data_IF_794747246705
#
_entry.id   IF_794747246705
#
_cell.length_a   1.000
_cell.length_b   1.000
_cell.length_c   1.000
_cell.angle_alpha   90.00
_cell.angle_beta   90.00
_cell.angle_gamma   90.00
#
_symmetry.space_group_name_H-M   'P 1'
#
loop_
_entity.id
_entity.type
_entity.pdbx_description
1 polymer ?
#
# COMPACT_ATOMS: atom_id res chain seq x y z
N UNK A 1 -22.27 28.19 -15.76
CA UNK A 1 -22.23 27.02 -15.59
C UNK A 1 -20.62 27.01 -15.45
N UNK A 2 -20.37 27.00 -14.35
CA UNK A 2 -18.52 27.33 -14.68
C UNK A 2 -17.83 26.69 -12.77
N UNK A 3 -17.31 25.68 -13.37
CA UNK A 3 -16.65 24.45 -11.80
C UNK A 3 -15.59 25.20 -12.09
N UNK A 4 -15.34 25.77 -10.60
CA UNK A 4 -14.11 26.54 -10.25
C UNK A 4 -12.89 24.95 -9.77
N UNK A 5 -11.88 25.25 -10.75
CA UNK A 5 -10.64 23.86 -10.64
C UNK A 5 -10.11 24.36 -9.38
N UNK A 6 -10.27 24.09 -8.46
CA UNK A 6 -9.54 24.21 -7.04
C UNK A 6 -7.79 23.37 -7.77
N UNK A 7 -6.94 24.64 -8.00
CA UNK A 7 -5.22 24.47 -7.60
C UNK A 7 -5.25 24.58 -6.15
N UNK A 8 -4.78 23.46 -5.74
CA UNK A 8 -4.01 23.23 -4.12
C UNK A 8 -3.12 24.01 -4.04
N UNK A 9 -2.79 25.06 -4.18
CA UNK A 9 -1.49 26.50 -3.69
C UNK A 9 -0.72 25.08 -2.71
N UNK A 10 0.45 25.51 -3.13
CA UNK A 10 1.66 24.28 -2.41
C UNK A 10 1.82 24.73 -1.50
N UNK A 11 1.80 23.94 -0.35
CA UNK A 11 1.83 23.73 1.35
C UNK A 11 3.79 23.86 1.07
N UNK A 12 4.78 24.40 0.94
CA UNK A 12 6.05 25.01 0.95
C UNK A 12 6.24 23.20 1.87
N UNK A 13 7.00 22.69 1.01
CA UNK A 13 8.31 21.36 1.94
C UNK A 13 9.19 22.13 2.10
N UNK A 14 9.53 22.31 3.45
CA UNK A 14 10.61 22.98 4.11
C UNK A 14 10.99 22.31 5.38
N UNK A 15 10.31 21.06 5.10
CA UNK A 15 10.86 20.27 6.53
C UNK A 15 12.15 19.50 5.84
N UNK A 16 12.89 19.22 6.71
CA UNK A 16 14.57 18.57 6.15
C UNK A 16 13.53 16.93 6.08
N UNK A 17 13.74 16.43 4.71
CA UNK A 17 12.84 14.58 4.72
C UNK A 17 13.78 13.94 6.29
N UNK A 18 12.88 13.50 6.91
CA UNK A 18 13.28 12.94 7.88
C UNK A 18 13.93 11.70 7.48
N UNK A 19 15.28 11.69 7.78
CA UNK A 19 15.94 10.41 7.05
C UNK A 19 14.91 8.99 7.44
N UNK A 20 14.04 8.59 6.97
CA UNK A 20 12.99 7.59 7.03
C UNK A 20 13.43 6.61 8.40
N UNK A 21 12.96 7.35 9.97
CA UNK A 21 13.17 6.71 10.99
C UNK A 21 12.17 5.74 10.82
N UNK A 22 12.88 4.33 10.42
CA UNK A 22 12.14 2.76 10.50
C UNK A 22 11.30 3.29 12.11
N UNK A 23 9.94 3.08 11.45
CA UNK A 23 9.10 2.95 12.82
C UNK A 23 9.25 1.33 13.60
N UNK A 24 9.92 2.10 14.67
CA UNK A 24 10.25 0.66 15.83
C UNK A 24 8.85 0.31 15.91
N UNK A 25 7.64 0.79 16.19
CA UNK A 25 7.12 0.19 16.75
C UNK A 25 5.63 0.51 15.72
N UNK A 26 4.89 -0.06 16.52
CA UNK A 26 3.12 -0.48 15.45
C UNK A 26 2.86 0.81 15.71
N UNK A 27 2.23 1.11 14.40
CA UNK A 27 1.63 2.79 14.11
C UNK A 27 0.03 2.95 13.99
N UNK A 28 -0.53 3.68 14.37
CA UNK A 28 -2.22 3.35 14.30
C UNK A 28 -2.32 4.89 13.45
N UNK A 29 -2.66 4.84 12.28
CA UNK A 29 -2.80 5.90 11.15
C UNK A 29 -4.60 6.22 10.99
N UNK A 30 -4.94 7.71 11.04
CA UNK A 30 -6.41 7.58 10.51
C UNK A 30 -6.66 7.12 9.30
N UNK A 31 -7.63 6.39 8.90
CA UNK A 31 -8.31 6.11 6.96
C UNK A 31 -9.52 7.07 7.20
N UNK A 32 -9.64 7.05 6.11
CA UNK A 32 -11.27 7.02 5.20
C UNK A 32 -11.90 5.84 5.76
N UNK A 33 -13.25 6.03 6.17
CA UNK A 33 -14.24 4.91 6.60
C UNK A 33 -14.14 3.64 4.99
N UNK A 34 -14.42 2.54 5.50
CA UNK A 34 -14.01 1.56 4.44
C UNK A 34 -13.94 0.07 5.33
N UNK A 35 -13.86 -0.65 4.21
CA UNK A 35 -14.19 -2.19 4.53
C UNK A 35 -12.88 -2.66 5.66
N UNK A 36 -12.39 -3.66 6.31
CA UNK A 36 -11.15 -4.05 6.99
C UNK A 36 -10.47 -5.27 5.76
N UNK A 37 -9.43 -4.34 5.47
CA UNK A 37 -8.27 -5.13 4.59
C UNK A 37 -7.11 -5.32 5.52
N UNK A 38 -6.57 -6.71 5.55
CA UNK A 38 -5.02 -6.81 5.55
C UNK A 38 -4.54 -6.31 4.39
N UNK A 39 -3.46 -5.93 4.73
CA UNK A 39 -2.55 -5.56 3.09
C UNK A 39 -1.20 -5.97 3.68
N UNK A 40 -0.74 -7.32 2.66
CA UNK A 40 1.22 -7.41 2.96
C UNK A 40 2.40 -6.67 2.66
N UNK A 41 1.51 -5.50 1.40
CA UNK A 41 2.67 -5.24 0.55
C UNK A 41 3.84 -5.67 -0.22
N UNK A 42 4.89 -4.92 -0.08
CA UNK A 42 6.26 -5.40 -1.05
C UNK A 42 7.40 -6.01 -1.09
N UNK A 43 8.10 -6.30 -1.75
CA UNK A 43 9.10 -7.78 -1.45
C UNK A 43 10.38 -6.45 -0.54
N UNK A 44 10.83 -5.68 -1.05
CA UNK A 44 11.80 -4.16 -0.34
C UNK A 44 11.09 -4.02 0.98
N UNK A 45 11.79 -3.56 1.73
CA UNK A 45 11.59 -2.68 2.68
C UNK A 45 9.94 -2.91 3.39
N UNK A 46 9.39 -4.15 3.12
CA UNK A 46 8.33 -4.48 4.09
C UNK A 46 7.48 -3.82 5.40
N UNK A 47 6.36 -3.31 5.08
CA UNK A 47 5.35 -3.15 6.44
C UNK A 47 4.10 -3.70 6.01
N UNK A 48 3.52 -4.18 6.58
CA UNK A 48 2.25 -4.80 6.81
C UNK A 48 1.14 -3.59 7.57
N UNK A 49 -0.44 -3.62 6.78
CA UNK A 49 -1.06 -2.39 7.26
C UNK A 49 -2.54 -3.67 7.49
N UNK A 50 -2.87 -3.61 8.25
CA UNK A 50 -4.69 -3.56 8.81
C UNK A 50 -5.42 -2.71 8.82
N UNK A 51 -6.33 -2.38 8.05
CA UNK A 51 -7.52 -1.17 7.87
C UNK A 51 -8.70 -1.66 8.89
N UNK A 52 -9.53 -0.97 9.32
CA UNK A 52 -10.48 -0.83 10.59
C UNK A 52 -10.98 0.39 10.53
N UNK A 53 -12.20 -0.04 9.52
CA UNK A 53 -13.12 1.13 9.32
C UNK A 53 -12.28 2.83 8.87
N UNK A 54 -12.35 3.82 9.81
CA UNK A 54 -11.22 5.09 9.40
C UNK A 54 -10.11 5.24 10.23
N UNK A 55 -9.40 3.67 10.78
CA UNK A 55 -7.99 3.73 10.89
C UNK A 55 -7.38 2.57 10.22
N UNK A 56 -5.79 2.54 10.21
CA UNK A 56 -4.90 1.37 9.76
C UNK A 56 -3.74 1.36 11.35
N UNK A 57 -3.95 -0.07 11.35
CA UNK A 57 -2.67 -0.48 12.13
C UNK A 57 -1.41 -0.92 11.20
N UNK A 58 -0.64 -0.12 11.07
CA UNK A 58 0.86 -0.64 10.32
C UNK A 58 1.85 -1.28 11.40
N UNK A 59 2.48 -1.62 10.62
CA UNK A 59 3.82 -2.96 11.73
C UNK A 59 5.24 -2.08 11.37
N UNK A 60 6.00 -2.40 12.87
CA UNK A 60 7.24 -1.80 12.10
C UNK A 60 7.88 -2.77 10.88
N UNK A 61 8.93 -1.77 9.89
CA UNK A 61 9.35 -3.07 8.59
C UNK A 61 10.42 -4.10 9.15
N UNK A 62 10.25 -5.07 8.76
CA UNK A 62 10.62 -6.48 8.54
C UNK A 62 12.16 -6.46 7.52
N UNK A 63 12.50 -5.12 6.70
CA UNK A 63 13.36 -5.05 5.78
C UNK A 63 12.66 -5.91 4.65
N UNK A 64 14.19 -6.17 4.06
CA UNK A 64 13.60 -7.00 2.86
C UNK A 64 13.33 -8.67 2.83
N UNK A 65 12.37 -9.18 2.04
CA UNK A 65 12.08 -10.46 2.26
C UNK A 65 12.75 -11.39 1.68
N UNK A 66 14.18 -11.01 1.66
CA UNK A 66 15.58 -11.85 1.30
C UNK A 66 15.90 -12.93 1.90
N UNK A 67 15.45 -12.99 2.95
CA UNK A 67 15.96 -14.25 4.63
C UNK A 67 15.07 -14.69 5.22
N UNK A 68 15.53 -15.47 5.31
CA UNK A 68 14.34 -16.35 6.33
C UNK A 68 13.57 -16.01 7.27
N UNK A 69 15.02 -14.96 8.05
CA UNK A 69 13.96 -14.24 9.32
C UNK A 69 13.48 -13.37 9.14
N UNK A 70 13.46 -13.15 7.85
CA UNK A 70 12.53 -11.62 7.61
C UNK A 70 11.00 -12.09 7.03
N UNK A 71 11.30 -13.00 6.30
CA UNK A 71 10.07 -13.82 5.86
C UNK A 71 9.21 -14.55 6.99
N UNK A 72 10.08 -14.97 8.15
CA UNK A 72 9.44 -15.72 9.08
C UNK A 72 8.72 -13.70 9.98
N UNK A 73 9.38 -13.42 10.42
CA UNK A 73 8.98 -12.30 10.49
C UNK A 73 7.84 -11.49 9.96
N UNK A 74 7.47 -11.72 8.87
CA UNK A 74 6.75 -11.30 8.08
C UNK A 74 5.39 -11.71 7.63
N UNK A 75 5.61 -13.25 8.12
CA UNK A 75 4.37 -14.21 8.21
C UNK A 75 3.69 -13.75 9.76
N UNK A 76 4.62 -13.72 10.71
CA UNK A 76 3.93 -13.55 12.23
C UNK A 76 3.44 -12.00 12.48
N UNK A 77 4.12 -11.05 11.44
CA UNK A 77 3.37 -9.85 11.99
C UNK A 77 2.08 -10.17 10.84
N UNK A 78 1.80 -10.73 10.04
CA UNK A 78 0.52 -10.96 9.13
C UNK A 78 -0.84 -11.48 10.12
N UNK A 79 -0.19 -12.68 10.94
CA UNK A 79 -1.00 -13.41 12.06
C UNK A 79 -1.49 -12.50 13.28
N UNK A 80 -0.61 -11.73 13.45
CA UNK A 80 -0.63 -10.69 14.70
C UNK A 80 -1.60 -9.30 14.01
N UNK A 81 -1.42 -9.13 12.86
CA UNK A 81 -2.50 -7.93 12.75
C UNK A 81 -3.79 -8.77 12.21
N UNK A 82 -3.83 -10.12 11.71
CA UNK A 82 -5.44 -10.58 11.55
C UNK A 82 -6.00 -11.10 13.37
N UNK A 83 -5.52 -11.62 14.00
CA UNK A 83 -5.77 -11.30 15.50
C UNK A 83 -6.11 -10.02 15.64
N UNK A 84 -5.14 -8.98 15.99
CA UNK A 84 -5.69 -8.16 16.30
C UNK A 84 -7.35 -7.38 15.17
N UNK A 85 -7.30 -7.71 13.74
CA UNK A 85 -8.69 -7.27 13.77
C UNK A 85 -9.79 -8.25 14.61
N UNK A 86 -9.60 -9.12 14.40
CA UNK A 86 -10.71 -10.84 15.16
C UNK A 86 -11.10 -10.14 16.57
N UNK A 87 -9.98 -9.54 17.22
CA UNK A 87 -10.00 -9.31 18.73
C UNK A 87 -11.01 -8.10 18.98
N UNK A 88 -11.51 -7.18 17.72
CA UNK A 88 -13.01 -6.21 17.11
C UNK A 88 -13.84 -6.46 16.53
N UNK A 89 -13.97 -7.99 16.04
CA UNK A 89 -15.07 -8.61 15.65
C UNK A 89 -15.09 -7.88 13.70
N UNK A 90 -13.58 -7.72 13.72
CA UNK A 90 -13.41 -6.88 12.52
C UNK A 90 -12.83 -7.83 11.12
N UNK A 91 -13.87 -8.93 10.87
CA UNK A 91 -13.27 -9.69 9.56
C UNK A 91 -12.80 -9.10 8.48
N UNK A 92 -11.30 -9.53 8.19
CA UNK A 92 -11.13 -8.83 6.79
C UNK A 92 -11.96 -9.56 5.29
N UNK A 93 -12.72 -8.12 4.76
CA UNK A 93 -13.26 -8.45 4.05
C UNK A 93 -12.76 -8.99 2.51
N UNK A 94 -10.78 -8.66 2.40
CA UNK A 94 -10.07 -8.81 1.71
C UNK A 94 -8.80 -8.71 2.17
N UNK A 95 -7.76 -9.56 1.52
CA UNK A 95 -6.46 -9.43 1.59
C UNK A 95 -5.80 -8.64 0.45
N UNK A 96 -4.77 -8.06 0.66
CA UNK A 96 -4.00 -7.00 -0.51
C UNK A 96 -2.55 -7.36 -0.45
N UNK A 97 -1.79 -7.33 -1.62
CA UNK A 97 -0.65 -7.62 -1.97
C UNK A 97 -0.71 -6.63 -3.60
N UNK A 98 0.94 -6.70 -3.34
CA UNK A 98 1.40 -6.15 -4.45
C UNK A 98 1.65 -6.92 -5.32
N UNK A 99 1.74 -6.14 -6.82
CA UNK A 99 1.17 -6.73 -8.32
C UNK A 99 2.25 -8.19 -8.69
N UNK A 100 3.42 -8.21 -7.87
CA UNK A 100 4.39 -8.94 -8.56
C UNK A 100 4.19 -10.21 -7.76
N UNK A 101 3.86 -11.23 -8.76
CA UNK A 101 3.37 -12.75 -8.18
C UNK A 101 3.81 -13.66 -7.50
N UNK A 102 5.66 -13.01 -7.35
CA UNK A 102 6.60 -13.45 -7.11
C UNK A 102 7.22 -13.42 -5.73
N UNK A 103 6.78 -12.40 -5.11
CA UNK A 103 6.89 -12.05 -3.87
C UNK A 103 6.41 -12.65 -2.49
N UNK A 104 7.32 -13.09 -1.52
CA UNK A 104 6.99 -13.71 -0.30
C UNK A 104 5.98 -13.25 0.18
N UNK A 105 6.10 -11.95 0.41
CA UNK A 105 4.19 -11.13 0.86
C UNK A 105 3.21 -11.70 0.56
N UNK A 106 3.34 -11.77 -1.29
CA UNK A 106 2.04 -11.84 -2.25
C UNK A 106 1.70 -13.59 -1.84
N UNK A 107 2.66 -14.02 -2.48
CA UNK A 107 2.19 -15.88 -1.53
C UNK A 107 1.98 -15.78 -0.06
N UNK A 108 2.41 -15.88 0.80
CA UNK A 108 1.58 -15.27 2.18
C UNK A 108 -0.11 -14.40 1.94
N UNK A 109 -0.10 -13.63 0.98
CA UNK A 109 -1.63 -13.21 0.93
C UNK A 109 -2.43 -13.92 0.47
N UNK A 110 -2.13 -14.93 -0.32
CA UNK A 110 -2.99 -15.55 -1.42
C UNK A 110 -3.09 -16.67 -0.34
N UNK A 111 -2.20 -17.48 0.38
CA UNK A 111 -2.56 -18.64 1.71
C UNK A 111 -3.57 -17.83 3.01
N UNK A 112 -3.25 -16.68 3.15
CA UNK A 112 -4.30 -16.28 3.71
C UNK A 112 -5.25 -15.90 3.39
N UNK A 113 -5.67 -15.70 2.21
CA UNK A 113 -6.59 -15.12 1.23
C UNK A 113 -7.70 -16.45 1.51
N UNK A 114 -6.88 -17.12 0.96
CA UNK A 114 -7.39 -18.47 0.75
C UNK A 114 -8.18 -19.58 2.52
N UNK A 115 -7.64 -19.25 3.27
CA UNK A 115 -7.46 -19.56 4.23
C UNK A 115 -8.55 -19.23 5.20
N UNK A 116 -8.77 -17.60 4.77
CA UNK A 116 -9.92 -17.10 5.47
C UNK A 116 -11.34 -17.56 4.39
N UNK A 117 -10.75 -17.68 3.20
CA UNK A 117 -12.11 -17.69 2.13
C UNK A 117 -12.50 -16.13 1.97
N UNK A 118 -12.08 -15.59 1.70
CA UNK A 118 -11.81 -14.17 0.82
C UNK A 118 -11.06 -13.69 -0.22
N UNK A 119 -11.24 -12.44 -0.94
CA UNK A 119 -10.60 -12.02 -2.05
C UNK A 119 -9.53 -12.03 -1.87
N UNK A 120 -8.31 -12.29 -2.47
CA UNK A 120 -6.90 -11.78 -2.65
C UNK A 120 -6.67 -10.96 -3.97
N UNK A 121 -6.19 -9.51 -3.67
CA UNK A 121 -6.38 -8.56 -4.11
C UNK A 121 -4.72 -8.11 -4.52
N UNK A 122 -4.39 -8.06 -6.20
CA UNK A 122 -3.17 -7.39 -6.12
C UNK A 122 -3.59 -6.23 -6.49
N UNK A 123 -2.33 -5.30 -6.10
CA UNK A 123 -2.35 -3.81 -5.91
C UNK A 123 -0.75 -3.76 -6.89
N UNK A 124 -1.45 -2.77 -7.93
CA UNK A 124 -0.07 -2.02 -8.91
C UNK A 124 0.90 -1.25 -7.45
N UNK A 125 1.97 -1.34 -7.45
CA UNK A 125 3.08 -1.42 -6.98
C UNK A 125 2.88 0.89 -7.31
N UNK A 126 3.39 1.00 -8.41
CA UNK A 126 3.20 2.94 -8.56
C UNK A 126 1.69 3.97 -7.91
N UNK A 127 0.58 2.61 -8.12
CA UNK A 127 -0.72 2.47 -7.85
C UNK A 127 -0.82 2.72 -6.60
N UNK A 128 -0.25 2.19 -5.61
CA UNK A 128 0.00 2.07 -3.84
C UNK A 128 0.79 2.99 -3.41
N UNK A 129 1.73 3.57 -4.17
CA UNK A 129 2.53 4.22 -3.55
C UNK A 129 1.72 6.14 -3.77
N UNK A 130 0.93 6.22 -4.67
CA UNK A 130 0.32 7.32 -5.04
C UNK A 130 -1.04 7.42 -4.21
N UNK A 131 -1.30 6.07 -3.86
CA UNK A 131 -2.10 5.79 -2.83
C UNK A 131 -1.96 6.11 -1.36
N UNK A 132 -0.99 5.58 -1.03
CA UNK A 132 -0.31 6.41 0.47
C UNK A 132 -0.59 7.45 0.36
N UNK A 133 -0.10 8.35 -0.31
CA UNK A 133 -0.09 10.10 -0.37
C UNK A 133 -1.66 10.42 -0.53
N UNK A 134 -2.07 9.76 -1.19
CA UNK A 134 -3.73 10.38 -1.20
C UNK A 134 -4.41 9.97 0.17
N UNK A 135 -4.50 9.01 0.46
CA UNK A 135 -4.59 8.58 2.30
C UNK A 135 -4.14 9.35 3.40
N UNK A 136 -2.82 9.59 3.61
CA UNK A 136 -1.87 10.47 4.47
C UNK A 136 -2.55 11.82 4.64
N UNK A 137 -2.80 12.42 3.21
CA UNK A 137 -3.63 13.68 3.10
C UNK A 137 -5.01 13.52 3.14
N UNK A 138 -5.47 12.68 2.91
CA UNK A 138 -6.93 12.32 2.88
C UNK A 138 -7.92 12.87 1.55
N UNK A 139 -7.15 12.82 0.90
CA UNK A 139 -7.61 13.45 -0.43
C UNK A 139 -8.80 11.87 -1.12
N UNK A 140 -9.05 12.47 -1.91
CA UNK A 140 -10.85 11.24 -2.36
C UNK A 140 -10.66 11.65 -3.99
N UNK A 141 -10.29 12.80 -4.15
CA UNK A 141 -10.64 13.34 -5.65
C UNK A 141 -9.82 12.30 -6.89
N UNK A 142 -10.13 12.61 -8.24
CA UNK A 142 -8.96 12.01 -9.14
C UNK A 142 -7.64 12.90 -8.78
N UNK A 143 -6.43 12.04 -9.04
CA UNK A 143 -5.29 12.44 -8.81
C UNK A 143 -4.48 12.23 -10.28
N UNK A 144 -3.54 12.86 -10.63
CA UNK A 144 -2.76 12.93 -11.79
C UNK A 144 -1.34 12.67 -10.80
N UNK A 145 -0.36 11.58 -10.50
CA UNK A 145 0.64 11.57 -10.01
C UNK A 145 1.94 11.20 -10.62
N UNK A 146 2.89 11.33 -10.43
CA UNK A 146 4.58 10.52 -11.00
C UNK A 146 4.65 10.02 -9.58
N UNK A 147 4.69 8.89 -10.29
CA UNK A 147 5.66 7.71 -9.41
C UNK A 147 6.99 7.59 -9.86
N UNK A 148 7.97 7.39 -9.28
CA UNK A 148 9.24 7.34 -9.45
C UNK A 148 9.76 6.69 -8.38
N UNK A 149 10.15 5.53 -8.64
CA UNK A 149 10.78 4.58 -7.74
C UNK A 149 12.23 3.22 -8.28
N UNK A 150 12.66 2.41 -7.53
CA UNK A 150 13.43 1.60 -8.75
C UNK A 150 12.66 0.53 -9.43
N UNK A 151 12.05 -0.37 -9.12
CA UNK A 151 11.23 -1.27 -10.39
C UNK A 151 10.30 -1.93 -9.61
N UNK A 152 9.03 -1.80 -10.23
CA UNK A 152 7.44 -2.18 -9.87
C UNK A 152 7.15 -2.91 -10.89
N UNK A 153 6.61 -4.02 -10.81
CA UNK A 153 5.90 -4.65 -11.89
C UNK A 153 4.59 -4.12 -12.07
N UNK A 154 4.68 -3.78 -13.95
CA UNK A 154 3.73 -3.07 -14.70
C UNK A 154 2.37 -4.23 -14.76
N UNK A 155 1.53 -3.75 -15.20
CA UNK A 155 0.28 -4.30 -15.45
C UNK A 155 0.14 -5.06 -16.84
N UNK A 156 1.32 -4.36 -17.65
CA UNK A 156 1.82 -4.92 -19.03
C UNK A 156 2.47 -5.87 -18.23
N UNK A 157 3.20 -6.23 -17.38
CA UNK A 157 4.33 -7.03 -16.94
C UNK A 157 6.10 -6.51 -17.11
N UNK A 158 5.86 -5.28 -17.41
CA UNK A 158 7.69 -4.76 -17.49
C UNK A 158 7.33 -4.02 -16.70
N UNK A 159 9.47 -3.78 -16.21
CA UNK A 159 9.24 -3.04 -15.14
C UNK A 159 8.97 -1.60 -15.36
N UNK A 160 8.43 -1.14 -14.44
CA UNK A 160 7.98 0.34 -14.29
C UNK A 160 8.98 0.68 -13.15
N UNK A 161 9.34 2.47 -13.36
CA UNK A 161 9.79 3.02 -12.19
C UNK A 161 9.60 4.55 -12.59
N UNK A 162 9.36 5.30 -13.36
CA UNK A 162 9.22 6.47 -13.39
C UNK A 162 7.61 7.22 -14.26
N UNK A 163 6.79 6.67 -13.61
CA UNK A 163 5.23 6.22 -14.49
C UNK A 163 4.62 7.90 -14.02
N UNK A 164 3.91 8.22 -14.49
CA UNK A 164 2.81 9.35 -14.82
C UNK A 164 1.51 8.94 -14.83
N UNK A 165 0.54 8.78 -13.92
CA UNK A 165 -0.49 7.91 -13.17
C UNK A 165 -1.45 8.56 -13.06
N UNK A 166 -3.18 8.25 -13.44
CA UNK A 166 -4.13 8.95 -13.39
C UNK A 166 -5.07 8.20 -12.24
N UNK A 167 -5.11 8.24 -11.11
CA UNK A 167 -6.01 8.01 -9.96
C UNK A 167 -7.02 7.99 -10.30
N UNK A 168 -8.25 7.14 -10.46
CA UNK A 168 -9.27 7.40 -10.01
C UNK A 168 -10.50 6.68 -9.38
N UNK A 169 -10.42 6.43 -7.62
CA UNK A 169 -11.05 5.62 -7.00
C UNK A 169 -9.65 4.62 -6.91
N UNK A 170 -10.38 2.99 -7.11
CA UNK A 170 -9.51 2.32 -7.43
C UNK A 170 -9.11 1.98 -8.54
N UNK A 171 -9.22 2.71 -9.48
CA UNK A 171 -8.70 2.82 -11.02
C UNK A 171 -7.29 3.22 -11.27
N UNK A 172 -6.80 2.81 -11.79
CA UNK A 172 -4.92 3.49 -12.22
C UNK A 172 -4.66 3.16 -13.88
N UNK A 173 -4.65 4.50 -14.88
CA UNK A 173 -4.28 4.44 -15.68
C UNK A 173 -3.38 5.24 -16.16
N UNK A 174 -1.85 4.55 -16.66
CA UNK A 174 -0.71 4.87 -17.06
C UNK A 174 -1.06 5.86 -18.38
N UNK A 175 -0.74 7.18 -17.82
CA UNK A 175 -0.66 8.45 -19.31
C UNK A 175 0.67 8.29 -19.69
N UNK A 176 1.65 8.19 -19.38
CA UNK A 176 3.19 8.28 -19.80
C UNK A 176 4.15 7.66 -18.79
N UNK A 177 5.42 7.69 -19.33
CA UNK A 177 6.67 6.96 -18.45
C UNK A 177 7.88 7.86 -19.38
N UNK A 178 8.89 7.00 -18.56
CA UNK A 178 10.24 7.79 -18.31
C UNK A 178 10.49 6.57 -19.67
N UNK A 179 11.66 7.12 -20.98
CA UNK A 179 11.93 6.52 -22.38
C UNK A 179 12.97 5.69 -21.46
N UNK A 180 13.20 4.48 -21.77
CA UNK A 180 14.84 3.61 -21.08
C UNK A 180 15.88 4.25 -21.80
#
# INVERSE_FOLDING_TARGET
MTTPTSICMGTTLTAPMPEAAQATTWQRLPLPEGPHVLALGAGLKNTLCAALGSSAMLTPTVGDLDTPQACAAHEDNARALLAWLNDQDARPAAVAHDLHPDFHSTRTAQALAAELGVPCLPVQHHHAHLAAVCAEHGWHGPVVGLALDGVGLGTDGHAWGGELLHLLGPRCTRLGHLHP
#
